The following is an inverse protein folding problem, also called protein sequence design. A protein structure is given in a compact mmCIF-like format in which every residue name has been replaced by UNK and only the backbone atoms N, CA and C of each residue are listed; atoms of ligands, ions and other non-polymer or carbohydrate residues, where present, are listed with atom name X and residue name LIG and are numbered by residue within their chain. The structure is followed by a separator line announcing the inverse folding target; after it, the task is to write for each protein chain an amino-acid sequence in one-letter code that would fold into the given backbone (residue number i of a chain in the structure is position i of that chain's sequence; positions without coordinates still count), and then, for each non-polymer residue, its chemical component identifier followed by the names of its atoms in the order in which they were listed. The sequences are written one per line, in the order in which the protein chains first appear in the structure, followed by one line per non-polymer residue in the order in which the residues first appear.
data_IF_879352445974
#
_entry.id   IF_879352445974
#
_cell.length_a   1.000
_cell.length_b   1.000
_cell.length_c   1.000
_cell.angle_alpha   90.00
_cell.angle_beta   90.00
_cell.angle_gamma   90.00
#
_symmetry.space_group_name_H-M   'P 1'
#
loop_
_entity.id
_entity.type
_entity.pdbx_description
1 polymer ?
#
# COMPACT_ATOMS: atom_id res chain seq x y z
N UNK A 1 7.05 4.35 -25.03
CA UNK A 1 7.95 3.51 -25.38
C UNK A 1 7.68 2.68 -23.92
N UNK A 2 6.79 1.56 -23.62
CA UNK A 2 6.31 0.70 -22.43
C UNK A 2 7.87 0.31 -22.22
N UNK A 3 8.51 0.46 -20.66
CA UNK A 3 9.85 -0.46 -20.03
C UNK A 3 9.23 -1.76 -19.96
N UNK A 4 9.90 -2.79 -21.33
CA UNK A 4 10.31 -4.41 -20.66
C UNK A 4 11.15 -4.08 -19.94
N UNK A 5 10.97 -5.07 -18.60
CA UNK A 5 11.94 -5.56 -17.97
C UNK A 5 13.51 -5.81 -18.25
N UNK A 6 14.20 -5.31 -17.79
CA UNK A 6 15.64 -5.67 -18.70
C UNK A 6 16.17 -6.56 -17.85
N UNK A 7 16.31 -8.01 -18.91
CA UNK A 7 16.69 -8.94 -18.66
C UNK A 7 18.01 -8.91 -17.33
N UNK A 8 18.61 -7.77 -17.16
CA UNK A 8 19.88 -8.00 -16.42
C UNK A 8 19.51 -7.32 -15.22
N UNK A 9 18.69 -6.64 -14.69
CA UNK A 9 18.14 -6.38 -13.20
C UNK A 9 18.36 -7.51 -12.21
N UNK A 10 19.62 -7.54 -11.20
CA UNK A 10 19.63 -8.51 -10.33
C UNK A 10 18.80 -7.84 -8.72
N UNK A 11 18.79 -6.89 -9.26
CA UNK A 11 17.99 -6.14 -7.88
C UNK A 11 16.38 -6.38 -7.66
N UNK A 12 16.36 -6.94 -6.89
CA UNK A 12 15.22 -7.86 -6.21
C UNK A 12 14.27 -6.72 -5.37
N UNK A 13 12.80 -6.70 -5.46
CA UNK A 13 11.73 -6.03 -5.12
C UNK A 13 10.89 -6.94 -4.64
N UNK A 14 10.56 -6.74 -3.16
CA UNK A 14 8.74 -8.02 -2.60
C UNK A 14 7.74 -6.80 -2.58
N UNK A 15 6.66 -6.96 -2.52
CA UNK A 15 5.84 -6.07 -2.12
C UNK A 15 5.19 -7.18 -1.04
N UNK A 16 5.08 -7.07 0.26
CA UNK A 16 4.34 -8.01 1.09
C UNK A 16 3.20 -7.14 1.65
N UNK A 17 1.61 -8.04 1.58
CA UNK A 17 0.29 -7.85 1.73
C UNK A 17 -0.05 -8.48 3.17
N UNK A 18 -0.88 -8.17 4.01
CA UNK A 18 -1.34 -8.40 5.08
C UNK A 18 -1.77 -9.29 5.35
N UNK A 19 -2.05 -10.77 4.39
CA UNK A 19 -2.55 -11.43 4.08
C UNK A 19 -1.84 -12.95 4.38
N UNK A 20 -2.37 -13.98 5.51
CA UNK A 20 -1.25 -14.95 5.93
C UNK A 20 -0.64 -15.79 5.06
N UNK A 21 0.64 -15.78 5.40
CA UNK A 21 1.75 -16.78 4.38
C UNK A 21 1.66 -18.21 4.77
N UNK A 22 0.98 -18.97 3.97
CA UNK A 22 0.98 -20.53 3.81
C UNK A 22 2.24 -21.07 4.06
N UNK A 23 3.42 -20.80 3.58
CA UNK A 23 4.96 -20.92 3.62
C UNK A 23 5.48 -19.95 4.06
N UNK A 24 6.72 -20.51 4.63
CA UNK A 24 7.51 -19.69 5.52
C UNK A 24 8.42 -18.99 4.38
N UNK A 25 8.49 -18.13 3.83
CA UNK A 25 9.08 -17.24 3.14
C UNK A 25 10.60 -16.22 3.64
N UNK A 26 10.10 -16.12 4.98
CA UNK A 26 11.30 -15.28 5.71
C UNK A 26 12.42 -14.63 4.89
N UNK A 27 13.21 -16.05 5.44
CA UNK A 27 14.81 -15.45 4.81
C UNK A 27 14.69 -15.49 2.89
N UNK A 28 13.46 -15.48 2.08
CA UNK A 28 13.82 -15.01 1.21
C UNK A 28 13.23 -13.76 0.74
N UNK A 29 12.26 -13.24 1.72
CA UNK A 29 11.66 -11.61 1.40
C UNK A 29 12.60 -10.94 2.31
N UNK A 30 13.37 -11.36 3.33
CA UNK A 30 14.66 -10.51 4.07
C UNK A 30 16.07 -10.51 2.77
N UNK A 31 16.37 -11.23 2.36
CA UNK A 31 17.25 -11.14 1.18
C UNK A 31 16.95 -10.40 -0.53
N UNK A 32 15.43 -9.86 -0.16
CA UNK A 32 14.81 -8.71 -1.11
C UNK A 32 15.80 -7.76 -1.00
N UNK A 33 16.40 -6.98 -1.75
CA UNK A 33 17.02 -5.55 -2.55
C UNK A 33 16.15 -4.78 -1.28
N UNK A 34 14.97 -4.93 -2.06
CA UNK A 34 14.07 -3.93 -1.27
C UNK A 34 12.57 -4.58 -0.81
N UNK A 35 12.36 -4.25 0.65
CA UNK A 35 10.63 -4.84 0.90
C UNK A 35 9.62 -3.85 0.96
N UNK A 36 8.49 -3.65 0.45
CA UNK A 36 7.75 -2.84 0.91
C UNK A 36 6.43 -3.33 1.99
N UNK A 37 6.45 -2.92 3.00
CA UNK A 37 5.39 -3.69 3.74
C UNK A 37 4.36 -2.33 3.93
N UNK A 38 2.78 -2.80 4.78
CA UNK A 38 1.28 -1.58 5.17
C UNK A 38 1.26 -2.10 6.56
N UNK A 39 1.11 -0.65 6.93
CA UNK A 39 0.01 -0.30 7.95
C UNK A 39 0.48 -0.51 9.68
N UNK A 40 0.33 -1.55 10.18
CA UNK A 40 0.93 -2.26 11.40
C UNK A 40 1.47 -3.48 10.95
N UNK A 41 1.91 -4.05 9.77
CA UNK A 41 2.51 -4.78 9.35
C UNK A 41 2.23 -6.06 9.37
N UNK A 42 0.92 -6.34 9.49
CA UNK A 42 0.52 -7.62 10.36
C UNK A 42 0.94 -8.89 10.17
N UNK A 43 1.66 -9.40 9.07
CA UNK A 43 2.41 -10.37 8.77
C UNK A 43 3.73 -10.30 9.45
N UNK A 44 4.41 -9.09 9.97
CA UNK A 44 5.61 -9.16 10.77
C UNK A 44 6.18 -9.89 11.14
N UNK A 45 7.35 -10.46 10.70
CA UNK A 45 8.46 -11.39 11.81
C UNK A 45 7.62 -12.93 10.65
N UNK A 46 7.62 -13.84 11.43
CA UNK A 46 7.23 -15.23 11.48
C UNK A 46 7.55 -15.62 9.93
N UNK A 47 6.73 -15.79 9.34
CA UNK A 47 6.79 -16.48 7.65
C UNK A 47 7.07 -15.24 7.04
N UNK A 48 6.94 -14.22 6.94
CA UNK A 48 7.05 -13.18 6.16
C UNK A 48 8.81 -12.69 6.31
N UNK A 49 9.47 -12.50 7.07
CA UNK A 49 10.54 -12.13 7.58
C UNK A 49 10.01 -10.73 8.15
N UNK A 50 11.35 -9.89 8.23
CA UNK A 50 11.50 -8.27 9.39
C UNK A 50 11.61 -7.54 8.55
N UNK A 51 12.40 -7.75 7.46
CA UNK A 51 13.05 -6.55 7.04
C UNK A 51 12.25 -5.46 6.45
N UNK A 52 12.29 -4.15 6.40
CA UNK A 52 11.39 -3.27 6.14
C UNK A 52 12.13 -2.08 5.09
N UNK A 53 12.19 -1.52 4.29
CA UNK A 53 12.62 -0.68 3.59
C UNK A 53 11.69 0.38 3.61
N UNK A 54 10.63 -0.32 3.58
CA UNK A 54 9.59 1.41 2.44
C UNK A 54 8.12 0.39 3.59
N UNK A 55 7.34 1.84 4.67
CA UNK A 55 6.57 1.99 4.81
C UNK A 55 5.45 2.17 4.43
N UNK A 56 4.63 1.75 3.51
CA UNK A 56 3.06 2.25 3.11
C UNK A 56 1.92 2.04 4.26
N UNK A 57 1.63 3.89 4.50
CA UNK A 57 0.38 3.94 5.78
C UNK A 57 -0.42 4.54 5.16
N UNK A 58 -1.97 4.11 5.25
CA UNK A 58 -3.28 4.75 5.77
C UNK A 58 -3.24 5.68 6.04
N UNK A 59 -3.48 6.94 5.54
CA UNK A 59 -3.96 8.10 6.01
C UNK A 59 -5.37 9.18 6.10
N UNK A 60 -5.94 7.70 5.77
CA UNK A 60 -7.51 8.52 5.47
C UNK A 60 -8.39 7.32 6.50
N UNK A 61 -9.36 7.14 6.52
CA UNK A 61 -10.57 6.68 7.42
C UNK A 61 -10.71 7.24 8.80
N UNK A 62 -11.68 6.18 9.50
CA UNK A 62 -11.66 6.43 10.95
C UNK A 62 -10.69 5.68 11.72
N UNK A 63 -10.05 6.60 12.65
CA UNK A 63 -8.98 6.20 14.10
C UNK A 63 -9.81 5.08 14.12
N UNK A 64 -11.11 4.40 14.61
CA UNK A 64 -11.45 3.82 15.30
C UNK A 64 -11.67 2.37 14.48
N UNK A 65 -11.64 2.43 12.67
CA UNK A 65 -11.72 1.39 12.35
C UNK A 65 -10.49 0.87 11.62
N UNK A 66 -9.39 1.70 11.29
CA UNK A 66 -8.28 1.66 10.52
C UNK A 66 -7.39 1.49 12.06
N UNK A 67 -7.41 0.07 12.30
CA UNK A 67 -5.89 -0.67 13.68
C UNK A 67 -5.05 -0.11 13.30
N UNK A 68 -4.32 0.75 12.42
CA UNK A 68 -2.76 1.22 12.07
C UNK A 68 -2.96 2.83 12.58
N UNK A 69 -4.34 3.56 12.97
CA UNK A 69 -4.10 4.62 12.77
C UNK A 69 -3.75 5.45 14.47
N UNK A 70 -4.98 4.35 15.11
CA UNK A 70 -4.13 4.82 17.20
C UNK A 70 -2.85 4.51 17.45
N UNK A 71 -2.16 3.22 16.45
CA UNK A 71 -0.54 3.19 17.26
C UNK A 71 0.03 4.43 16.41
N UNK A 72 -0.33 4.53 14.73
CA UNK A 72 0.56 6.07 14.57
C UNK A 72 -0.35 7.15 15.36
N UNK A 73 -0.88 7.59 16.04
CA UNK A 73 -1.57 8.48 16.87
C UNK A 73 -1.17 8.85 18.26
N UNK A 74 -0.86 7.71 18.73
CA UNK A 74 -0.59 7.72 20.04
C UNK A 74 1.18 8.33 20.06
N UNK A 75 1.51 8.97 20.81
CA UNK A 75 2.89 9.11 21.00
C UNK A 75 3.69 7.98 21.44
N UNK A 76 4.93 8.18 21.15
CA UNK A 76 5.88 7.26 22.08
C UNK A 76 7.41 7.51 21.52
N UNK A 77 7.95 7.20 22.56
CA UNK A 77 9.68 7.35 22.59
C UNK A 77 10.26 6.68 21.43
N UNK A 78 11.75 7.28 21.05
CA UNK A 78 12.04 6.21 20.31
C UNK A 78 12.34 4.68 20.30
N UNK A 79 12.59 4.45 21.70
CA UNK A 79 12.87 3.03 22.01
C UNK A 79 11.67 2.22 21.94
N UNK A 80 10.40 3.01 22.49
CA UNK A 80 8.64 2.37 22.35
C UNK A 80 8.98 2.07 20.90
N UNK A 81 9.29 3.06 19.87
CA UNK A 81 9.01 2.47 18.52
C UNK A 81 9.86 1.47 18.37
N UNK A 82 11.02 1.23 18.61
CA UNK A 82 11.65 0.65 18.13
C UNK A 82 11.52 -1.09 18.45
N UNK A 83 10.88 -1.31 19.65
CA UNK A 83 10.30 -2.11 20.36
C UNK A 83 9.21 -2.56 19.57
N UNK A 84 7.89 -1.64 19.83
CA UNK A 84 6.47 -2.12 19.09
C UNK A 84 6.62 -1.68 18.07
N UNK A 85 6.82 -0.68 17.33
CA UNK A 85 6.81 -0.58 15.63
C UNK A 85 8.23 -1.14 15.01
N UNK A 86 8.98 -2.08 15.15
CA UNK A 86 10.25 -2.04 14.92
C UNK A 86 10.41 -1.75 12.83
N UNK A 87 9.05 -1.89 12.10
CA UNK A 87 8.90 -2.14 10.79
C UNK A 87 8.89 -0.21 10.74
N UNK A 88 8.47 0.36 11.60
CA UNK A 88 8.71 2.01 11.05
C UNK A 88 9.76 2.50 11.52
N UNK A 89 10.76 1.96 12.69
CA UNK A 89 12.10 2.32 12.98
C UNK A 89 12.75 1.67 11.89
N UNK A 90 12.91 0.87 11.20
CA UNK A 90 13.49 0.10 9.93
C UNK A 90 13.65 0.79 8.73
N UNK A 91 12.29 1.19 8.53
CA UNK A 91 12.06 2.13 7.11
C UNK A 91 12.76 3.13 6.65
N UNK A 92 13.32 3.03 5.86
CA UNK A 92 14.27 4.10 4.67
C UNK A 92 12.91 4.78 4.52
N UNK A 93 11.85 4.42 3.90
CA UNK A 93 10.92 5.70 3.33
C UNK A 93 9.35 5.50 4.37
N UNK A 94 8.76 6.14 3.89
CA UNK A 94 7.19 6.00 4.62
C UNK A 94 6.79 6.54 3.63
N UNK A 95 6.10 6.08 2.50
CA UNK A 95 4.72 6.39 1.73
C UNK A 95 3.53 6.52 2.32
N UNK A 96 3.05 7.87 2.56
CA UNK A 96 1.71 8.40 2.41
C UNK A 96 0.34 7.84 1.00
N UNK A 97 -0.23 6.52 1.29
CA UNK A 97 -0.77 6.07 0.38
C UNK A 97 -1.83 6.57 0.00
N UNK A 98 -3.07 7.46 -0.06
CA UNK A 98 -3.70 8.79 -0.58
C UNK A 98 -3.10 9.90 -0.37
N UNK A 99 -3.64 10.30 -1.99
CA UNK A 99 -3.11 11.99 -1.99
C UNK A 99 -4.17 13.22 -1.05
N UNK A 100 -4.63 14.31 -1.67
CA UNK A 100 -5.29 14.62 -1.36
C UNK A 100 -6.56 14.71 -0.86
N UNK A 101 -7.06 14.29 0.11
CA UNK A 101 -8.78 14.11 0.39
C UNK A 101 -9.84 14.65 -0.72
N UNK A 102 -9.71 16.08 -0.98
CA UNK A 102 -10.15 16.67 -1.69
C UNK A 102 -10.34 16.32 -3.37
N UNK A 103 -8.83 15.56 -4.12
CA UNK A 103 -8.83 15.20 -4.83
C UNK A 103 -9.26 13.64 -5.01
N UNK A 104 -9.37 12.56 -3.90
CA UNK A 104 -10.26 11.28 -3.92
C UNK A 104 -12.01 12.06 -4.13
N UNK A 105 -12.50 12.79 -2.96
CA UNK A 105 -13.91 13.07 -3.48
C UNK A 105 -14.11 13.87 -4.34
N UNK A 106 -13.26 14.39 -5.52
CA UNK A 106 -13.18 14.93 -7.08
C UNK A 106 -13.72 14.16 -7.72
N UNK A 107 -13.03 12.61 -7.55
CA UNK A 107 -13.16 11.29 -8.53
C UNK A 107 -14.03 10.75 -7.82
N UNK A 108 -14.50 10.53 -7.21
CA UNK A 108 -15.52 9.97 -6.29
C UNK A 108 -16.91 10.53 -7.10
N UNK A 109 -16.92 11.55 -6.93
CA UNK A 109 -18.08 12.39 -7.12
C UNK A 109 -18.03 12.75 -8.78
N UNK A 110 -17.03 12.70 -9.70
CA UNK A 110 -16.95 12.54 -10.74
C UNK A 110 -17.51 11.33 -11.51
N UNK A 111 -17.52 10.01 -10.88
CA UNK A 111 -17.97 8.86 -11.03
C UNK A 111 -19.43 8.37 -11.84
N UNK A 112 -20.15 9.48 -11.20
CA UNK A 112 -21.72 9.74 -11.84
C UNK A 112 -22.79 8.31 -11.12
N UNK A 113 -22.50 7.37 -10.05
CA UNK A 113 -23.17 6.55 -9.99
C UNK A 113 -23.08 6.65 -8.60
N UNK A 114 -24.68 5.97 -8.28
CA UNK A 114 -25.13 5.66 -6.98
C UNK A 114 -23.63 5.11 -6.16
N UNK A 115 -23.20 5.89 -5.46
CA UNK A 115 -22.77 5.16 -4.16
C UNK A 115 -23.44 4.47 -3.19
N UNK A 116 -22.42 3.16 -2.74
CA UNK A 116 -23.07 2.32 -2.16
C UNK A 116 -22.97 2.35 -0.39
N UNK A 117 -23.41 2.06 0.25
CA UNK A 117 -23.55 2.77 1.36
C UNK A 117 -22.79 2.57 2.17
N UNK A 118 -21.49 1.84 1.80
CA UNK A 118 -20.13 1.41 1.60
C UNK A 118 -19.17 2.94 0.99
N UNK A 119 -19.49 3.32 -0.09
CA UNK A 119 -19.10 4.00 -0.81
C UNK A 119 -19.36 5.47 -0.22
N UNK A 120 -20.46 5.80 0.51
CA UNK A 120 -21.06 6.59 0.99
C UNK A 120 -20.21 7.40 2.42
N UNK A 121 -19.94 6.03 3.42
CA UNK A 121 -19.24 6.19 4.67
C UNK A 121 -17.75 6.68 4.11
N UNK A 122 -17.43 6.21 2.93
CA UNK A 122 -16.00 6.20 2.45
C UNK A 122 -15.96 7.99 2.47
N UNK A 123 -16.91 8.08 1.63
CA UNK A 123 -17.22 10.20 1.59
C UNK A 123 -17.15 10.55 2.76
N UNK A 124 -18.24 10.09 3.98
CA UNK A 124 -17.88 10.86 4.92
C UNK A 124 -16.47 10.62 5.77
N UNK A 125 -16.25 9.44 5.56
CA UNK A 125 -14.60 9.36 6.67
C UNK A 125 -13.92 10.77 6.33
N UNK A 126 -13.44 10.51 4.69
CA UNK A 126 -12.70 11.48 3.73
C UNK A 126 -12.96 13.19 4.37
N UNK A 127 -14.41 13.33 4.48
CA UNK A 127 -15.19 14.61 4.91
C UNK A 127 -14.63 14.85 5.98
N UNK A 128 -15.23 13.88 7.03
CA UNK A 128 -14.91 14.39 8.59
C UNK A 128 -13.24 13.99 8.87
N UNK A 129 -12.60 13.44 8.56
CA UNK A 129 -11.30 13.14 9.55
C UNK A 129 -10.22 13.66 8.58
N UNK A 130 -10.61 13.86 6.97
CA UNK A 130 -9.44 14.25 6.20
C UNK A 130 -8.41 13.33 5.95
N UNK A 131 -7.12 14.15 5.74
CA UNK A 131 -5.78 13.89 5.93
C UNK A 131 -5.29 13.69 7.22
N UNK A 132 -4.78 12.29 7.55
CA UNK A 132 -4.12 12.21 9.27
C UNK A 132 -2.54 11.77 8.68
N UNK A 133 -1.90 12.17 7.61
CA UNK A 133 -0.55 11.65 7.55
C UNK A 133 0.46 13.06 8.54
N UNK A 134 -0.51 14.12 8.38
CA UNK A 134 0.31 15.39 9.17
C UNK A 134 0.32 14.92 10.77
N UNK A 135 -0.69 14.61 11.15
CA UNK A 135 -0.57 14.05 12.50
C UNK A 135 0.04 13.07 13.05
N UNK A 136 -0.13 12.04 12.18
CA UNK A 136 0.86 10.45 12.14
C UNK A 136 2.55 10.97 11.99
N UNK A 137 2.69 11.43 11.32
CA UNK A 137 4.11 12.16 11.23
C UNK A 137 4.86 13.25 12.03
N UNK A 138 4.01 14.05 12.62
CA UNK A 138 4.65 14.70 13.91
C UNK A 138 4.35 13.58 15.07
N UNK A 139 3.89 12.86 15.26
CA UNK A 139 3.14 12.30 16.30
C UNK A 139 4.33 11.10 16.76
N UNK A 140 4.85 10.68 15.41
CA UNK A 140 5.99 9.40 15.72
C UNK A 140 7.54 9.89 14.97
N UNK A 141 7.27 11.69 14.75
CA UNK A 141 8.18 12.29 14.66
C UNK A 141 9.23 12.09 13.29
N UNK A 142 8.39 11.45 12.26
CA UNK A 142 9.37 10.59 11.40
C UNK A 142 9.80 11.80 10.27
N UNK A 143 10.94 11.61 9.88
CA UNK A 143 11.89 12.49 9.12
C UNK A 143 11.07 12.88 7.68
N UNK A 144 11.16 14.33 7.68
CA UNK A 144 10.21 14.66 6.45
C UNK A 144 10.94 14.35 5.44
N UNK A 145 12.12 14.07 5.41
CA UNK A 145 12.95 13.12 3.61
C UNK A 145 13.04 12.14 3.78
N UNK A 146 12.40 11.56 4.59
CA UNK A 146 11.95 10.20 4.28
C UNK A 146 10.17 9.78 4.01
N UNK A 147 9.44 10.99 4.00
CA UNK A 147 8.33 10.79 3.78
C UNK A 147 8.43 11.00 2.28
N UNK A 148 7.51 9.99 1.60
CA UNK A 148 7.03 10.06 -0.12
C UNK A 148 5.04 10.51 0.21
N UNK A 149 4.37 10.78 -1.08
CA UNK A 149 3.20 10.40 -1.43
C UNK A 149 2.98 10.23 -2.18
N UNK A 150 1.57 9.50 -2.50
CA UNK A 150 1.53 9.10 -4.20
C UNK A 150 0.68 10.33 -4.86
N UNK A 151 1.69 10.78 -6.25
CA UNK A 151 0.89 11.53 -6.81
C UNK A 151 -0.26 11.73 -7.51
N UNK A 152 -1.06 12.28 -7.23
CA UNK A 152 -2.33 12.58 -7.77
C UNK A 152 -2.72 12.30 -9.19
N UNK A 153 -1.97 12.55 -10.13
CA UNK A 153 -2.28 11.97 -11.04
C UNK A 153 -1.58 10.19 -11.42
N UNK A 154 -0.88 9.48 -10.64
CA UNK A 154 -0.89 8.20 -10.18
C UNK A 154 -2.20 7.63 -9.95
N UNK A 155 -2.73 8.37 -9.12
CA UNK A 155 -3.85 7.61 -8.40
C UNK A 155 -5.12 7.66 -9.14
N UNK A 156 -5.16 9.14 -10.21
CA UNK A 156 -6.41 9.17 -10.58
C UNK A 156 -6.09 7.78 -11.98
N UNK A 157 -4.88 7.81 -12.47
CA UNK A 157 -4.59 6.97 -13.18
C UNK A 157 -4.88 5.11 -12.66
N UNK A 158 -4.84 5.25 -11.50
CA UNK A 158 -5.40 4.02 -10.82
C UNK A 158 -6.74 3.57 -10.96
N UNK A 159 -7.18 4.69 -10.40
CA UNK A 159 -8.52 5.29 -10.00
C UNK A 159 -9.74 4.46 -11.49
N UNK A 160 -8.91 5.34 -12.65
CA UNK A 160 -9.50 5.06 -13.80
C UNK A 160 -9.24 3.36 -14.48
N UNK A 161 -8.02 2.86 -14.47
CA UNK A 161 -7.57 1.68 -14.48
C UNK A 161 -8.32 0.98 -13.65
N UNK A 162 -9.08 0.88 -12.56
CA UNK A 162 -9.86 -0.24 -12.11
C UNK A 162 -11.39 -0.04 -12.38
N UNK A 163 -11.68 1.10 -12.96
CA UNK A 163 -13.01 1.86 -13.70
C UNK A 163 -13.24 1.03 -14.75
N UNK A 164 -11.69 0.49 -15.23
CA UNK A 164 -12.10 0.23 -16.66
C UNK A 164 -12.46 -1.75 -16.19
N UNK A 165 -11.96 -1.86 -15.43
CA UNK A 165 -12.41 -3.59 -14.56
C UNK A 165 -13.72 -3.77 -14.31
N UNK A 166 -14.71 -2.62 -13.77
CA UNK A 166 -16.21 -2.16 -13.48
C UNK A 166 -16.53 -1.27 -12.23
N UNK A 167 -17.56 -1.27 -11.45
CA UNK A 167 -17.54 -0.24 -10.96
C UNK A 167 -16.93 -0.48 -9.70
N UNK A 168 -16.51 0.43 -9.27
CA UNK A 168 -15.80 0.26 -7.24
C UNK A 168 -16.66 0.81 -6.60
N UNK A 169 -18.22 1.14 -6.62
CA UNK A 169 -19.58 1.22 -5.95
C UNK A 169 -18.79 2.85 -5.04
N UNK A 170 -18.45 3.66 -5.31
CA UNK A 170 -17.34 4.70 -4.60
C UNK A 170 -16.31 4.24 -3.72
N UNK A 171 -15.79 3.36 -3.26
CA UNK A 171 -15.26 2.58 -2.25
C UNK A 171 -13.67 2.40 -3.18
N UNK A 172 -12.63 3.11 -2.53
CA UNK A 172 -11.49 3.36 -2.93
C UNK A 172 -10.95 2.41 -2.66
N UNK A 173 -9.01 2.61 -3.59
CA UNK A 173 -8.54 0.88 -3.88
C UNK A 173 -7.92 1.14 -2.42
N UNK A 174 -7.30 -0.22 -2.10
CA UNK A 174 -6.79 -0.71 -0.45
C UNK A 174 -5.32 0.10 -0.48
N UNK A 175 -4.55 0.50 0.61
CA UNK A 175 -3.22 0.75 0.49
C UNK A 175 -2.23 -0.52 0.12
N UNK A 176 -2.56 -1.52 -0.10
CA UNK A 176 -1.63 -2.49 -0.77
C UNK A 176 -1.41 -1.83 -2.70
N UNK A 177 -3.24 -1.90 -2.77
CA UNK A 177 -2.70 -1.87 -4.55
C UNK A 177 -2.22 -0.58 -4.43
N UNK A 178 -2.10 0.54 -4.26
CA UNK A 178 -1.55 1.90 -4.17
C UNK A 178 -0.09 1.62 -4.00
N UNK A 179 0.48 0.59 -2.87
CA UNK A 179 2.16 0.80 -2.75
C UNK A 179 2.37 -0.41 -3.94
N UNK A 180 1.33 -1.11 -4.72
CA UNK A 180 1.97 -1.64 -5.78
C UNK A 180 2.33 -0.84 -6.93
N UNK A 181 1.18 0.04 -7.22
CA UNK A 181 1.03 0.82 -7.80
C UNK A 181 1.95 2.36 -8.19
N UNK A 182 2.81 2.51 -6.75
CA UNK A 182 3.63 3.18 -6.47
C UNK A 182 5.19 2.27 -6.73
N UNK A 183 5.05 1.66 -6.31
CA UNK A 183 6.41 0.39 -6.49
C UNK A 183 6.80 0.07 -8.26
N UNK A 184 5.55 0.03 -9.11
CA UNK A 184 5.44 0.22 -10.45
C UNK A 184 6.14 1.90 -11.12
N UNK A 185 5.83 2.39 -10.45
CA UNK A 185 6.19 4.19 -11.10
C UNK A 185 6.73 4.70 -10.35
N UNK A 186 7.72 4.49 -9.19
CA UNK A 186 8.74 4.91 -8.64
C UNK A 186 10.04 4.44 -9.41
N UNK A 187 10.46 5.86 -9.94
CA UNK A 187 11.90 5.89 -10.79
C UNK A 187 12.95 5.26 -9.87
N UNK A 188 13.43 4.99 -8.52
CA UNK A 188 13.97 4.70 -8.18
C UNK A 188 14.34 3.23 -8.61
N UNK A 189 12.88 2.34 -7.94
CA UNK A 189 12.82 1.06 -8.22
C UNK A 189 12.69 0.91 -9.79
N UNK A 190 12.66 1.91 -10.74
CA UNK A 190 12.41 0.80 -12.32
C UNK A 190 12.78 -0.27 -12.51
N UNK A 191 14.46 -0.18 -12.07
CA UNK A 191 15.26 -1.86 -12.60
C UNK A 191 15.27 -2.53 -11.88
N UNK A 192 14.29 -2.64 -10.57
CA UNK A 192 14.06 -3.71 -9.66
C UNK A 192 13.24 -5.28 -10.18
N UNK A 193 13.64 -6.18 -9.94
CA UNK A 193 12.70 -7.17 -10.56
C UNK A 193 11.74 -7.46 -9.65
N UNK A 194 10.36 -7.16 -9.95
CA UNK A 194 9.37 -6.45 -8.59
C UNK A 194 8.68 -8.23 -8.52
N UNK A 195 8.21 -8.48 -6.88
CA UNK A 195 7.57 -9.49 -6.33
C UNK A 195 6.47 -9.34 -5.88
N UNK A 196 5.06 -9.83 -5.50
CA UNK A 196 4.20 -9.43 -4.68
C UNK A 196 3.96 -10.91 -3.80
N UNK A 197 3.55 -10.96 -2.57
CA UNK A 197 3.33 -11.49 -1.58
C UNK A 197 2.22 -11.38 -0.45
N UNK A 198 1.69 -12.13 0.11
CA UNK A 198 0.70 -11.91 1.19
C UNK A 198 -0.55 -10.77 0.83
N UNK A 199 -0.96 -10.75 -0.86
CA UNK A 199 -2.70 -10.85 -1.38
C UNK A 199 -3.03 -11.25 -1.44
N UNK A 200 -4.29 -11.58 -0.28
CA UNK A 200 -5.42 -12.85 -0.74
C UNK A 200 -6.77 -11.69 -1.14
N UNK A 201 -6.80 -10.64 -1.71
CA UNK A 201 -8.07 -10.29 -2.14
C UNK A 201 -9.44 -10.52 -1.75
N UNK A 202 -9.15 -10.48 -0.07
CA UNK A 202 -10.08 -11.24 1.13
C UNK A 202 -9.14 -10.41 1.96
N UNK A 203 -10.52 -9.60 3.08
CA UNK A 203 -10.19 -9.17 4.34
C UNK A 203 -11.48 -7.92 4.37
N UNK A 204 -10.85 -6.56 5.17
CA UNK A 204 -12.50 -5.29 5.12
C UNK A 204 -12.81 -5.90 3.89
N UNK A 205 -14.19 -5.79 4.21
CA UNK A 205 -15.23 -6.35 3.01
C UNK A 205 -15.74 -4.90 2.15
N UNK A 206 -15.32 -4.06 2.55
CA UNK A 206 -15.27 -2.54 1.35
C UNK A 206 -14.72 -2.55 0.07
N UNK A 207 -13.23 -2.96 0.11
CA UNK A 207 -12.18 -2.56 -0.76
C UNK A 207 -12.99 -3.61 -1.94
N UNK A 208 -12.34 -3.20 -3.51
CA UNK A 208 -13.11 -3.72 -4.81
C UNK A 208 -11.87 -4.38 -4.60
N UNK A 209 -11.97 -5.64 -4.45
CA UNK A 209 -10.62 -6.84 -4.15
C UNK A 209 -10.83 -7.77 -5.30
N UNK A 210 -11.90 -7.58 -6.46
CA UNK A 210 -12.50 -8.46 -7.58
C UNK A 210 -11.50 -7.79 -8.64
N UNK A 211 -11.51 -6.61 -8.46
CA UNK A 211 -10.98 -5.60 -9.49
C UNK A 211 -9.86 -4.95 -9.59
N UNK A 212 -8.81 -5.35 -8.33
CA UNK A 212 -7.90 -4.95 -7.83
C UNK A 212 -6.75 -6.27 -8.38
N UNK A 213 -7.76 -7.46 -8.13
CA UNK A 213 -7.24 -8.80 -8.43
C UNK A 213 -7.01 -8.92 -9.99
N UNK A 214 -7.70 -8.02 -10.51
CA UNK A 214 -8.06 -8.54 -11.98
C UNK A 214 -6.68 -7.78 -12.84
N UNK A 215 -6.75 -6.25 -12.36
CA UNK A 215 -5.24 -5.72 -12.27
C UNK A 215 -4.29 -5.82 -11.94
N UNK A 216 -4.11 -6.65 -10.79
CA UNK A 216 -2.98 -7.42 -10.17
C UNK A 216 -2.38 -8.45 -11.63
N UNK A 217 -3.24 -8.87 -11.52
CA UNK A 217 -3.72 -10.11 -12.86
C UNK A 217 -3.16 -9.73 -14.32
N UNK A 218 -3.52 -8.41 -14.30
CA UNK A 218 -3.17 -7.87 -15.92
C UNK A 218 -1.33 -7.34 -15.38
N UNK A 219 -0.56 -6.93 -14.58
CA UNK A 219 0.49 -6.58 -14.57
C UNK A 219 1.44 -7.75 -14.44
N UNK A 220 0.93 -8.71 -13.92
CA UNK A 220 1.23 -9.96 -14.19
C UNK A 220 1.57 -10.99 -15.59
N UNK A 221 0.50 -10.78 -16.13
CA UNK A 221 0.50 -10.99 -17.79
C UNK A 221 1.34 -10.02 -18.65
N UNK A 222 1.53 -8.85 -18.22
CA UNK A 222 2.09 -7.93 -18.95
C UNK A 222 3.53 -8.20 -18.07
N UNK A 223 4.22 -9.03 -17.48
CA UNK A 223 5.39 -9.09 -16.73
C UNK A 223 5.83 -8.08 -16.19
N UNK A 224 5.38 -7.17 -15.66
CA UNK A 224 5.56 -6.55 -15.01
C UNK A 224 6.20 -6.49 -12.97
N UNK A 225 5.22 -7.15 -12.86
CA UNK A 225 4.71 -7.56 -11.63
C UNK A 225 4.80 -9.54 -11.70
N UNK A 226 5.21 -10.13 -10.57
CA UNK A 226 5.21 -11.57 -10.36
C UNK A 226 5.09 -12.09 -9.44
N UNK A 227 4.47 -12.58 -9.02
CA UNK A 227 4.37 -13.50 -7.07
C UNK A 227 5.38 -14.29 -7.01
N UNK A 228 5.99 -13.29 -5.71
CA UNK A 228 6.41 -14.69 -4.64
C UNK A 228 6.21 -16.01 -4.85
N UNK A 229 7.24 -17.23 -5.06
CA UNK A 229 6.95 -18.13 -5.14
C UNK A 229 8.01 -18.48 -3.50
N UNK A 230 7.91 -20.28 -3.22
CA UNK A 230 9.00 -20.90 -2.46
C UNK A 230 10.04 -21.14 -3.62
N UNK A 231 11.35 -21.83 -2.85
CA UNK A 231 11.69 -22.17 -3.85
C UNK A 231 11.20 -23.67 -4.63
N UNK A 232 11.36 -24.29 -6.10
CA UNK A 232 11.33 -25.07 -6.57
C UNK A 232 11.72 -26.34 -6.03
#
# INVERSE_FOLDING_TARGET
MKPRLDARSTQTLVVVGSAPLKQDLSARIDACDCVIRFNNCKNYGGHSGTRTNILVLSNTGSPNENRTLPLLLTPRTEAEVAEQLPYLAQAQEVWIARPNPQHILALLRSDGRHLTPLGQREVQNLERFGDLAPNMIATQKIPREKVRRIPEQLYTRLWRCLLGFGTTGGIIPSTGMLGIEMALNYTALRHHRKYYIGFGWQGWHGHPWALEERLVNAYVSKGVLAPLHGPR
#
